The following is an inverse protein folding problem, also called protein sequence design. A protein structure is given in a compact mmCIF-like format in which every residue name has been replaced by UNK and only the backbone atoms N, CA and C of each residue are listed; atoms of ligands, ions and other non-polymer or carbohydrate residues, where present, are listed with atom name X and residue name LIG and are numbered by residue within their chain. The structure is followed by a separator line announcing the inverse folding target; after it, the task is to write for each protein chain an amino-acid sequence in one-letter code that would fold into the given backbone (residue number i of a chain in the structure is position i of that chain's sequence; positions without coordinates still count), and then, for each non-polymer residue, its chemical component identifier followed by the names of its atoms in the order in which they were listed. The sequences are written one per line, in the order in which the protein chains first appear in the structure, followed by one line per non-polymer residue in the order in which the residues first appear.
data_IF_078699463397
#
_entry.id   IF_078699463397
#
_cell.length_a   1.000
_cell.length_b   1.000
_cell.length_c   1.000
_cell.angle_alpha   90.00
_cell.angle_beta   90.00
_cell.angle_gamma   90.00
#
_symmetry.space_group_name_H-M   'P 1'
#
loop_
_entity.id
_entity.type
_entity.pdbx_description
1 polymer ?
#
# COMPACT_ATOMS: atom_id res chain seq x y z
N UNK A 1 -38.09 -4.50 27.06
CA UNK A 1 -36.95 -3.60 26.64
C UNK A 1 -37.50 -3.87 24.43
N UNK A 2 -37.65 -2.39 24.07
CA UNK A 2 -37.69 -2.97 22.27
C UNK A 2 -36.13 -3.37 21.66
N UNK A 3 -36.21 -3.77 20.97
CA UNK A 3 -34.82 -4.45 20.19
C UNK A 3 -34.62 -2.82 19.29
N UNK A 4 -33.35 -2.19 19.85
CA UNK A 4 -33.00 -1.41 19.00
C UNK A 4 -32.16 -1.45 17.52
N UNK A 5 -32.48 -0.98 16.61
CA UNK A 5 -32.36 -1.25 15.45
C UNK A 5 -30.54 -0.49 15.20
N UNK A 6 -29.60 -1.00 14.31
CA UNK A 6 -28.12 -0.97 13.93
C UNK A 6 -28.79 0.46 13.02
N UNK A 7 -27.64 1.83 13.41
CA UNK A 7 -27.97 2.80 12.35
C UNK A 7 -26.30 3.38 12.83
N UNK A 8 -25.88 3.88 11.57
CA UNK A 8 -24.34 4.53 11.15
C UNK A 8 -24.30 5.29 10.40
N UNK A 9 -23.49 6.53 10.23
CA UNK A 9 -23.38 7.65 9.43
C UNK A 9 -22.06 8.20 9.30
N UNK A 10 -21.54 8.25 8.57
CA UNK A 10 -20.69 8.81 8.45
C UNK A 10 -19.70 9.50 7.44
N UNK A 11 -18.65 10.45 7.14
CA UNK A 11 -18.00 10.66 5.97
C UNK A 11 -17.24 10.10 5.78
N UNK A 12 -16.68 9.60 4.03
CA UNK A 12 -15.78 8.69 4.02
C UNK A 12 -14.88 9.57 3.04
N UNK A 13 -13.57 9.38 2.96
CA UNK A 13 -13.21 9.69 1.80
C UNK A 13 -11.94 8.48 1.71
N UNK A 14 -10.91 8.04 0.82
CA UNK A 14 -9.89 7.00 0.64
C UNK A 14 -9.66 7.21 -1.11
N UNK A 15 -8.63 6.89 -1.58
CA UNK A 15 -7.72 5.79 -2.86
C UNK A 15 -7.47 4.95 -2.61
N UNK A 16 -7.56 3.75 -1.50
CA UNK A 16 -7.52 2.86 -1.49
C UNK A 16 -8.27 1.87 -1.84
N UNK A 17 -8.05 0.77 -2.83
CA UNK A 17 -9.13 -0.06 -3.74
C UNK A 17 -9.89 -1.19 -2.33
N UNK A 18 -8.44 -0.95 -1.19
CA UNK A 18 -9.42 -2.32 -0.92
C UNK A 18 -9.35 -2.02 0.39
N UNK A 19 -10.04 -2.26 1.54
CA UNK A 19 -10.13 -2.18 2.98
C UNK A 19 -11.06 -2.82 4.10
N UNK A 20 -11.04 -2.07 5.54
CA UNK A 20 -12.11 -2.52 6.12
C UNK A 20 -12.39 -1.33 6.66
N UNK A 21 -13.78 -0.78 6.63
CA UNK A 21 -14.52 0.42 7.35
C UNK A 21 -14.90 0.12 8.73
N UNK A 22 -15.75 -0.95 8.86
CA UNK A 22 -16.15 -1.07 9.91
C UNK A 22 -16.62 -2.34 10.18
N UNK A 23 -16.71 -3.40 11.70
CA UNK A 23 -17.56 -3.80 11.97
C UNK A 23 -18.62 -4.03 12.87
N UNK A 24 -19.76 -4.42 12.46
CA UNK A 24 -20.91 -4.77 13.83
C UNK A 24 -21.40 -6.21 14.09
N UNK A 25 -21.47 -6.10 15.37
CA UNK A 25 -22.35 -7.27 15.44
C UNK A 25 -21.74 -8.26 17.12
N UNK A 26 -22.37 -9.52 17.22
CA UNK A 26 -21.82 -10.26 18.10
C UNK A 26 -20.25 -11.04 17.87
N UNK A 27 -20.02 -12.14 18.84
CA UNK A 27 -19.05 -13.08 19.22
C UNK A 27 -18.63 -13.88 16.97
N UNK A 28 -17.84 -14.26 16.85
CA UNK A 28 -16.97 -14.36 15.19
C UNK A 28 -18.30 -15.59 14.75
N UNK A 29 -18.64 -16.61 15.58
CA UNK A 29 -19.95 -17.19 15.26
C UNK A 29 -21.50 -17.21 15.06
N UNK A 30 -21.36 -15.84 15.39
CA UNK A 30 -22.99 -15.43 15.90
C UNK A 30 -23.27 -14.34 14.80
N UNK A 31 -24.26 -13.33 14.64
CA UNK A 31 -24.45 -12.83 14.10
C UNK A 31 -23.32 -11.09 14.03
N UNK A 32 -23.20 -11.40 12.52
CA UNK A 32 -22.19 -10.12 12.40
C UNK A 32 -22.96 -9.42 10.93
N UNK A 33 -21.98 -8.20 10.70
CA UNK A 33 -21.69 -7.61 9.66
C UNK A 33 -20.21 -6.99 9.48
N UNK A 34 -19.81 -7.10 8.40
CA UNK A 34 -18.47 -5.80 7.97
C UNK A 34 -18.70 -5.25 7.01
N UNK A 35 -18.87 -4.13 6.81
CA UNK A 35 -18.48 -3.19 5.55
C UNK A 35 -17.16 -2.96 5.28
N UNK A 36 -16.62 -3.40 4.57
CA UNK A 36 -15.44 -3.30 3.28
C UNK A 36 -15.74 -2.40 2.25
N UNK A 37 -14.37 -2.01 1.72
CA UNK A 37 -14.04 -1.70 -0.08
C UNK A 37 -13.23 -2.76 -0.63
N UNK A 38 -13.79 -3.36 -1.96
CA UNK A 38 -13.03 -4.17 -2.50
C UNK A 38 -13.32 -3.43 -3.79
N UNK A 39 -11.87 -3.48 -4.75
CA UNK A 39 -11.52 -3.10 -6.14
C UNK A 39 -12.31 -1.65 -6.18
N UNK A 40 -12.37 -1.09 -5.02
CA UNK A 40 -12.73 0.58 -4.58
C UNK A 40 -14.41 0.32 -4.54
N UNK A 41 -15.33 -0.49 -4.33
CA UNK A 41 -16.49 -0.96 -4.49
C UNK A 41 -17.04 -1.22 -2.98
N UNK A 42 -17.98 -0.32 -2.44
CA UNK A 42 -17.99 -1.20 -1.08
C UNK A 42 -18.95 -2.42 -1.12
N UNK A 43 -18.40 -3.43 0.06
CA UNK A 43 -18.31 -5.15 0.10
C UNK A 43 -18.95 -5.06 1.31
N UNK A 44 -20.43 -5.17 1.70
CA UNK A 44 -20.88 -6.07 2.49
C UNK A 44 -20.80 -7.40 2.55
N UNK A 45 -20.20 -7.70 3.54
CA UNK A 45 -20.46 -9.05 4.64
C UNK A 45 -21.11 -9.47 5.79
N UNK A 46 -21.84 -10.77 5.62
CA UNK A 46 -22.76 -10.64 7.04
C UNK A 46 -22.81 -11.93 7.14
N UNK A 47 -23.09 -12.49 8.41
CA UNK A 47 -23.14 -14.10 9.38
C UNK A 47 -24.56 -13.37 10.16
N UNK A 48 -25.92 -14.36 9.45
CA UNK A 48 -26.42 -14.52 10.79
C UNK A 48 -27.08 -16.03 10.54
N UNK A 49 -27.09 -16.90 11.42
CA UNK A 49 -27.28 -18.01 12.06
C UNK A 49 -26.54 -18.75 11.54
N UNK A 50 -25.06 -18.37 11.48
CA UNK A 50 -24.15 -19.40 10.66
C UNK A 50 -24.38 -18.91 9.59
N UNK A 51 -25.15 -18.53 8.53
CA UNK A 51 -25.05 -18.23 7.37
C UNK A 51 -24.11 -17.74 7.14
N UNK A 52 -23.59 -17.43 6.40
CA UNK A 52 -22.47 -15.94 5.00
C UNK A 52 -22.94 -15.91 3.87
N UNK A 53 -23.30 -14.46 3.66
CA UNK A 53 -23.53 -13.75 2.75
C UNK A 53 -22.54 -12.61 2.35
N UNK A 54 -21.97 -12.75 0.96
CA UNK A 54 -21.24 -11.32 0.46
C UNK A 54 -22.02 -10.68 -0.23
N UNK A 55 -22.02 -9.16 -0.29
CA UNK A 55 -22.51 -8.75 -1.59
C UNK A 55 -22.01 -7.14 -2.01
N UNK A 56 -21.67 -7.12 -2.94
CA UNK A 56 -20.49 -5.67 -3.12
C UNK A 56 -21.15 -4.92 -4.95
N UNK A 57 -22.12 -4.18 -4.44
CA UNK A 57 -22.84 -3.48 -5.61
C UNK A 57 -22.76 -1.72 -4.99
N UNK A 58 -22.95 -0.92 -6.12
CA UNK A 58 -23.24 0.55 -5.92
C UNK A 58 -22.10 1.09 -6.54
N UNK A 59 -21.30 2.38 -6.19
CA UNK A 59 -20.58 2.89 -6.99
C UNK A 59 -19.32 3.29 -7.17
N UNK A 60 -18.14 3.86 -7.39
CA UNK A 60 -16.50 3.68 -6.82
C UNK A 60 -16.31 4.72 -5.93
N UNK A 61 -16.17 4.02 -4.80
CA UNK A 61 -15.55 5.06 -3.59
C UNK A 61 -14.42 5.66 -3.28
N UNK A 62 -13.38 5.00 -3.84
CA UNK A 62 -12.35 5.12 -3.60
C UNK A 62 -11.26 6.69 -4.29
N UNK A 63 -12.09 7.21 -4.90
CA UNK A 63 -12.03 8.81 -5.84
C UNK A 63 -11.26 9.64 -5.43
N UNK A 64 -11.42 9.54 -3.80
CA UNK A 64 -10.41 10.61 -2.97
C UNK A 64 -11.52 11.82 -2.72
N UNK A 65 -12.83 11.52 -2.79
CA UNK A 65 -13.78 12.89 -2.57
C UNK A 65 -14.50 12.51 -1.22
N UNK A 66 -15.07 13.21 -0.74
CA UNK A 66 -15.71 13.03 0.57
C UNK A 66 -17.65 12.54 0.28
N UNK A 67 -18.09 11.40 0.72
CA UNK A 67 -18.87 10.84 0.65
C UNK A 67 -19.46 10.81 1.80
N UNK A 68 -21.32 10.57 2.05
CA UNK A 68 -21.57 10.56 2.76
C UNK A 68 -21.87 8.37 3.41
N UNK A 69 -21.55 7.56 4.12
CA UNK A 69 -22.09 6.40 3.93
C UNK A 69 -23.08 6.22 4.84
N UNK A 70 -23.85 5.30 4.68
CA UNK A 70 -24.78 4.84 5.89
C UNK A 70 -25.47 3.43 5.89
N UNK A 71 -25.47 3.29 6.89
CA UNK A 71 -25.43 1.35 7.28
C UNK A 71 -27.14 1.12 8.19
N UNK A 72 -27.89 1.25 7.64
CA UNK A 72 -28.97 0.92 8.66
C UNK A 72 -29.76 -0.51 8.64
N UNK A 73 -30.56 -0.60 9.65
CA UNK A 73 -31.42 -2.12 9.98
C UNK A 73 -32.72 -1.46 9.55
N UNK A 74 -33.54 -1.87 8.74
CA UNK A 74 -35.00 -1.31 8.57
C UNK A 74 -35.57 -2.83 7.71
N UNK A 75 -36.94 -3.16 8.11
CA UNK A 75 -37.72 -3.63 8.51
C UNK A 75 -37.70 -4.93 7.54
N UNK A 76 -36.01 -5.97 8.63
CA UNK A 76 -35.99 -7.34 7.91
C UNK A 76 -34.86 -6.88 7.27
N UNK A 77 -34.20 -5.91 6.45
CA UNK A 77 -33.37 -5.77 5.73
C UNK A 77 -31.83 -4.38 6.50
N UNK A 78 -31.01 -5.16 5.57
CA UNK A 78 -29.87 -4.21 5.73
C UNK A 78 -30.14 -3.64 4.54
N UNK A 79 -30.04 -1.95 4.60
CA UNK A 79 -30.46 -0.96 3.92
C UNK A 79 -28.51 0.27 4.06
N UNK A 80 -27.94 0.18 2.45
CA UNK A 80 -26.70 0.63 2.56
C UNK A 80 -26.94 1.80 1.72
N UNK A 81 -26.51 3.29 1.86
CA UNK A 81 -26.90 4.31 1.05
C UNK A 81 -25.35 4.97 1.28
N UNK A 82 -25.08 5.67 -0.13
CA UNK A 82 -24.41 6.53 -0.50
C UNK A 82 -24.43 7.80 -0.87
N UNK A 83 -24.64 8.93 -0.19
CA UNK A 83 -24.81 10.60 -0.45
C UNK A 83 -26.62 10.06 -0.57
N UNK A 84 -27.24 9.60 0.04
CA UNK A 84 -28.34 9.18 0.51
C UNK A 84 -29.56 8.03 -0.51
N UNK A 85 -28.78 7.72 -1.59
CA UNK A 85 -28.89 7.07 -2.11
C UNK A 85 -28.84 5.44 -2.16
N UNK A 86 -29.71 4.44 -1.79
CA UNK A 86 -29.86 3.25 -1.56
C UNK A 86 -28.87 2.48 -2.70
N UNK A 87 -27.79 2.03 -2.18
CA UNK A 87 -26.69 1.36 -3.50
C UNK A 87 -26.96 -0.15 -3.24
N UNK A 88 -27.26 -0.72 -1.69
CA UNK A 88 -27.29 -1.68 -1.50
C UNK A 88 -28.77 -2.22 -0.66
N UNK A 89 -29.38 -3.50 -0.64
CA UNK A 89 -30.51 -3.70 0.14
C UNK A 89 -30.97 -4.91 0.00
N UNK A 90 -30.20 -5.75 1.48
CA UNK A 90 -30.19 -7.24 1.74
C UNK A 90 -30.96 -7.96 2.96
N UNK A 91 -32.01 -8.40 2.28
CA UNK A 91 -33.09 -9.21 3.10
C UNK A 91 -32.02 -9.72 4.49
N UNK A 92 -32.43 -9.61 5.24
CA UNK A 92 -31.95 -10.29 6.94
C UNK A 92 -32.51 -11.38 7.69
N UNK A 93 -32.94 -12.27 8.47
CA UNK A 93 -33.79 -13.10 9.27
C UNK A 93 -32.95 -13.22 10.51
N UNK A 94 -32.99 -12.09 11.47
CA UNK A 94 -32.83 -11.76 12.66
C UNK A 94 -31.98 -10.32 12.82
N UNK A 95 -31.96 -9.84 14.21
CA UNK A 95 -31.20 -8.86 14.53
C UNK A 95 -30.13 -8.39 15.09
N UNK A 96 -28.92 -7.38 14.62
CA UNK A 96 -27.58 -7.64 14.54
C UNK A 96 -27.39 -7.70 16.51
N UNK A 97 -28.44 -6.93 17.21
CA UNK A 97 -28.55 -6.68 18.48
C UNK A 97 -28.18 -8.33 19.37
N UNK A 98 -27.75 -8.84 19.86
CA UNK A 98 -28.02 -9.68 20.11
C UNK A 98 -28.23 -9.79 21.87
N UNK A 99 -29.48 -10.63 21.95
CA UNK A 99 -29.44 -10.45 23.66
C UNK A 99 -28.39 -11.73 24.46
N UNK A 100 -28.07 -10.79 25.67
CA UNK A 100 -27.32 -11.61 26.80
C UNK A 100 -27.34 -10.91 27.78
N UNK A 101 -27.87 -12.02 29.14
CA UNK A 101 -28.38 -11.64 30.47
C UNK A 101 -29.26 -10.71 30.63
N UNK A 102 -30.29 -10.19 29.45
CA UNK A 102 -31.48 -9.60 29.41
C UNK A 102 -31.06 -8.63 28.47
N UNK A 103 -30.15 -7.91 28.55
CA UNK A 103 -29.73 -7.14 27.72
C UNK A 103 -29.15 -7.03 25.92
N UNK A 104 -29.63 -6.07 25.52
CA UNK A 104 -28.76 -6.27 24.27
C UNK A 104 -27.42 -5.39 23.93
N UNK A 105 -26.80 -6.21 23.29
CA UNK A 105 -25.28 -6.04 22.92
C UNK A 105 -25.04 -5.98 21.52
N UNK A 106 -24.24 -5.22 21.16
CA UNK A 106 -23.54 -5.38 19.27
C UNK A 106 -22.19 -4.58 20.27
N UNK A 107 -21.28 -4.91 19.54
CA UNK A 107 -19.68 -4.74 19.70
C UNK A 107 -19.79 -3.92 18.03
N UNK A 108 -18.75 -3.15 18.35
CA UNK A 108 -18.77 -2.13 16.51
C UNK A 108 -17.16 -1.67 16.99
N UNK A 109 -16.44 -1.98 15.94
CA UNK A 109 -15.35 -1.82 15.51
C UNK A 109 -14.66 -1.11 14.10
N UNK A 110 -14.17 0.13 14.26
CA UNK A 110 -13.73 0.82 12.47
C UNK A 110 -12.39 0.64 12.53
N UNK A 111 -12.35 0.53 11.20
CA UNK A 111 -11.09 0.22 10.60
C UNK A 111 -9.84 -1.11 10.73
N UNK A 112 -10.76 -2.03 11.69
CA UNK A 112 -10.42 -3.28 12.40
C UNK A 112 -11.14 -4.31 12.70
N UNK A 113 -11.26 -5.32 12.71
CA UNK A 113 -11.85 -6.70 12.68
C UNK A 113 -11.60 -6.95 14.87
N UNK A 114 -12.54 -7.59 15.41
CA UNK A 114 -12.12 -8.23 16.74
C UNK A 114 -11.87 -9.86 16.37
N UNK A 115 -11.42 -10.22 15.28
CA UNK A 115 -11.27 -11.32 14.92
C UNK A 115 -10.08 -11.37 13.83
N UNK A 116 -9.79 -12.96 13.27
CA UNK A 116 -8.69 -12.81 12.36
C UNK A 116 -9.55 -12.71 11.30
N UNK A 117 -8.94 -11.93 10.20
CA UNK A 117 -9.59 -12.11 8.59
C UNK A 117 -9.80 -12.72 7.90
N UNK A 118 -9.25 -14.11 8.06
CA UNK A 118 -9.70 -15.55 7.41
C UNK A 118 -10.89 -16.06 7.79
N UNK A 119 -11.47 -15.71 9.12
CA UNK A 119 -12.63 -15.65 9.28
C UNK A 119 -14.26 -15.40 9.15
N UNK A 120 -13.13 -14.20 8.08
CA UNK A 120 -14.12 -13.81 7.46
C UNK A 120 -14.90 -14.73 6.17
N UNK A 121 -15.99 -14.23 5.86
CA UNK A 121 -16.62 -15.22 4.40
C UNK A 121 -15.90 -14.74 3.70
N UNK A 122 -15.30 -14.02 3.14
CA UNK A 122 -14.44 -13.72 1.82
C UNK A 122 -13.25 -13.03 2.42
N UNK A 123 -12.43 -13.85 2.53
CA UNK A 123 -10.63 -12.85 3.35
C UNK A 123 -11.13 -11.64 2.61
N UNK A 124 -9.64 -10.80 3.29
CA UNK A 124 -9.75 -9.11 2.52
C UNK A 124 -8.27 -8.65 3.60
N UNK A 125 -7.55 -8.22 2.69
CA UNK A 125 -6.66 -7.13 3.83
C UNK A 125 -7.49 -6.01 4.42
N UNK A 126 -7.46 -6.32 5.55
CA UNK A 126 -7.93 -5.19 6.36
C UNK A 126 -7.54 -3.58 6.73
N UNK A 127 -6.20 -3.55 5.89
CA UNK A 127 -5.46 -2.10 6.02
C UNK A 127 -6.22 -1.24 5.09
N UNK A 128 -6.48 -0.25 5.83
CA UNK A 128 -7.42 0.82 4.79
C UNK A 128 -6.85 2.51 5.18
N UNK A 129 -6.07 2.93 3.88
CA UNK A 129 -5.25 4.20 4.22
C UNK A 129 -6.86 4.86 3.51
N UNK A 130 -7.69 5.23 4.53
CA UNK A 130 -8.82 5.96 4.72
C UNK A 130 -8.88 6.97 5.38
N UNK A 131 -9.90 7.83 5.01
CA UNK A 131 -10.25 9.07 6.46
C UNK A 131 -11.74 9.42 6.51
N UNK A 132 -12.04 9.24 7.83
CA UNK A 132 -13.73 9.63 8.14
C UNK A 132 -13.65 10.72 9.09
N UNK A 133 -14.88 11.30 9.34
CA UNK A 133 -15.36 12.31 9.90
C UNK A 133 -16.99 12.33 10.03
N UNK A 134 -17.22 13.30 10.87
CA UNK A 134 -18.82 13.64 11.05
C UNK A 134 -19.86 11.60 11.57
N UNK A 135 -18.73 11.51 12.18
CA UNK A 135 -19.56 9.33 12.22
C UNK A 135 -21.06 10.22 13.30
N UNK A 136 -21.70 9.22 13.22
CA UNK A 136 -22.70 8.97 14.03
C UNK A 136 -22.83 7.35 13.69
N UNK A 137 -22.48 6.71 15.56
CA UNK A 137 -22.26 5.37 15.65
C UNK A 137 -23.79 5.11 16.53
N UNK A 138 -24.98 5.31 15.82
CA UNK A 138 -25.96 4.81 16.60
C UNK A 138 -26.39 6.02 17.73
N UNK A 139 -26.46 6.80 17.15
CA UNK A 139 -26.77 8.33 18.66
C UNK A 139 -26.08 8.16 19.69
N UNK A 140 -24.56 7.75 19.27
CA UNK A 140 -24.00 8.10 20.79
C UNK A 140 -22.43 9.43 20.29
N UNK A 141 -22.65 9.93 21.64
CA UNK A 141 -21.18 11.22 20.93
C UNK A 141 -20.36 10.36 21.43
N UNK A 142 -19.36 11.13 20.67
CA UNK A 142 -17.70 10.26 21.20
C UNK A 142 -16.70 12.16 21.10
N UNK A 143 -16.57 12.16 22.13
CA UNK A 143 -15.61 13.40 22.74
C UNK A 143 -14.14 13.01 22.55
N UNK A 144 -13.74 11.79 22.02
CA UNK A 144 -12.19 11.20 22.56
C UNK A 144 -11.19 11.37 21.52
N UNK A 145 -11.55 11.59 20.15
CA UNK A 145 -10.53 11.62 18.85
C UNK A 145 -10.03 12.63 18.72
N UNK A 146 -10.21 13.79 19.38
CA UNK A 146 -9.64 15.40 19.19
C UNK A 146 -8.46 15.73 19.52
N UNK A 147 -7.33 14.89 20.54
CA UNK A 147 -6.25 15.59 20.83
C UNK A 147 -5.31 14.60 20.29
N UNK A 148 -5.03 13.81 19.33
CA UNK A 148 -3.95 12.62 18.65
C UNK A 148 -4.01 12.89 17.57
N UNK A 149 -2.72 14.34 16.91
CA UNK A 149 -2.64 14.54 15.87
C UNK A 149 -2.27 13.49 14.59
N UNK A 150 -1.62 12.19 15.11
CA UNK A 150 -1.37 10.62 14.34
C UNK A 150 -3.00 10.20 14.58
N UNK A 151 -3.87 10.22 14.94
CA UNK A 151 -5.20 10.25 14.18
C UNK A 151 -6.00 11.01 13.73
N UNK A 152 -5.57 12.04 12.48
CA UNK A 152 -6.08 12.88 11.93
C UNK A 152 -4.92 12.41 10.52
N UNK A 153 -6.29 12.91 9.72
CA UNK A 153 -5.84 12.42 8.17
C UNK A 153 -4.88 14.01 7.44
N UNK A 154 -4.48 13.80 6.40
CA UNK A 154 -3.98 14.86 5.73
C UNK A 154 -5.49 15.74 5.39
N UNK A 155 -5.95 17.17 5.48
CA UNK A 155 -6.79 17.91 5.01
C UNK A 155 -7.03 17.71 3.49
N UNK A 156 -5.75 17.49 2.68
CA UNK A 156 -5.66 17.76 1.39
C UNK A 156 -4.79 16.21 1.17
N UNK A 157 -5.34 15.20 0.33
CA UNK A 157 -4.65 13.76 -0.21
C UNK A 157 -4.50 13.53 -1.75
N UNK A 158 -3.39 13.25 -2.59
CA UNK A 158 -3.43 13.28 -3.55
C UNK A 158 -3.45 11.25 -4.04
N UNK A 159 -3.42 11.26 -5.11
CA UNK A 159 -3.14 9.42 -5.31
C UNK A 159 -1.47 10.06 -5.36
N UNK A 160 -1.07 8.36 -4.94
CA UNK A 160 0.45 8.21 -4.37
C UNK A 160 0.76 7.54 -3.42
N UNK A 161 1.80 7.26 -2.43
CA UNK A 161 2.34 6.89 -1.44
C UNK A 161 3.34 8.01 -0.87
N UNK A 162 3.05 8.22 0.95
CA UNK A 162 3.68 9.32 1.00
C UNK A 162 4.98 8.86 1.72
N UNK A 163 6.25 8.88 2.04
CA UNK A 163 7.34 8.54 2.41
C UNK A 163 8.13 9.70 2.78
N UNK A 164 7.94 9.83 4.56
CA UNK A 164 8.26 11.29 4.93
C UNK A 164 9.87 11.14 5.38
N UNK A 165 10.52 10.13 4.71
CA UNK A 165 12.29 10.38 4.55
C UNK A 165 12.50 9.93 6.73
N UNK A 166 11.95 8.92 6.82
CA UNK A 166 12.13 8.18 7.75
C UNK A 166 12.24 6.79 8.50
N UNK A 167 12.06 6.06 6.92
CA UNK A 167 11.80 4.68 7.06
C UNK A 167 11.85 4.32 5.67
N UNK A 168 11.12 3.05 5.58
CA UNK A 168 10.90 2.10 3.70
C UNK A 168 10.06 1.15 4.50
N UNK A 169 9.30 0.85 2.88
CA UNK A 169 8.45 -0.51 3.11
C UNK A 169 10.11 -1.61 2.46
N UNK A 170 9.39 -2.59 2.54
CA UNK A 170 10.21 -4.25 2.28
C UNK A 170 9.19 -5.16 2.13
N UNK A 171 9.45 -5.68 0.81
CA UNK A 171 8.94 -6.98 -0.08
C UNK A 171 9.70 -8.01 -0.21
N UNK A 172 9.43 -8.99 -0.31
CA UNK A 172 9.71 -10.50 -0.46
C UNK A 172 8.91 -11.06 -1.68
N UNK A 173 9.71 -10.27 -2.74
CA UNK A 173 9.48 -10.32 -4.36
C UNK A 173 10.39 -11.75 -4.77
N UNK A 174 10.46 -12.43 -5.84
CA UNK A 174 11.11 -13.08 -5.99
C UNK A 174 11.55 -12.71 -7.97
N UNK A 175 12.81 -12.62 -8.22
CA UNK A 175 12.98 -12.32 -9.60
C UNK A 175 13.66 -13.10 -10.43
N UNK A 176 13.89 -14.26 -10.19
CA UNK A 176 14.48 -15.27 -10.68
C UNK A 176 13.01 -16.46 -10.84
N UNK A 177 12.55 -16.53 -12.58
CA UNK A 177 11.81 -17.41 -13.07
C UNK A 177 12.51 -19.03 -13.65
N UNK A 178 12.20 -20.05 -13.49
CA UNK A 178 12.52 -21.62 -14.21
C UNK A 178 12.48 -21.02 -15.40
N UNK A 179 13.52 -21.23 -16.48
CA UNK A 179 13.37 -21.10 -17.74
C UNK A 179 12.77 -22.26 -18.64
N UNK A 180 13.25 -23.41 -17.92
CA UNK A 180 12.96 -24.98 -18.33
C UNK A 180 12.68 -25.83 -17.04
N UNK A 181 12.24 -27.17 -17.05
CA UNK A 181 12.31 -28.51 -16.03
C UNK A 181 13.31 -28.66 -15.65
N UNK A 182 14.20 -28.45 -16.77
CA UNK A 182 15.98 -29.58 -16.61
C UNK A 182 17.07 -28.41 -16.18
N UNK A 183 16.78 -27.11 -16.02
CA UNK A 183 17.99 -26.38 -16.34
C UNK A 183 18.13 -25.65 -14.61
N UNK A 184 19.18 -26.10 -14.05
CA UNK A 184 19.92 -25.11 -12.93
C UNK A 184 20.09 -24.00 -12.67
N UNK A 185 19.64 -23.20 -13.87
CA UNK A 185 19.65 -21.74 -13.42
C UNK A 185 18.98 -21.08 -14.13
N UNK A 186 18.17 -20.34 -13.56
CA UNK A 186 16.83 -19.39 -14.07
C UNK A 186 17.26 -18.33 -14.49
N UNK A 187 16.59 -17.68 -15.12
CA UNK A 187 16.37 -16.66 -16.24
C UNK A 187 15.69 -15.31 -15.04
N UNK A 188 16.34 -14.49 -15.14
CA UNK A 188 16.18 -13.25 -14.27
C UNK A 188 15.63 -12.27 -14.55
N UNK A 189 14.86 -11.58 -14.44
CA UNK A 189 14.63 -9.94 -14.42
C UNK A 189 13.81 -9.15 -13.50
N UNK A 190 14.35 -7.97 -13.65
CA UNK A 190 14.11 -6.78 -12.68
C UNK A 190 13.74 -5.74 -13.30
N UNK A 191 12.19 -5.48 -13.65
CA UNK A 191 11.55 -4.40 -13.99
C UNK A 191 10.48 -3.28 -12.74
N UNK A 192 11.09 -2.16 -12.76
CA UNK A 192 10.44 -1.50 -12.03
C UNK A 192 10.03 -0.18 -12.48
N UNK A 193 8.82 0.68 -12.44
CA UNK A 193 8.31 1.43 -12.68
C UNK A 193 8.00 2.49 -11.57
N UNK A 194 8.65 3.55 -11.70
CA UNK A 194 7.75 4.21 -10.53
C UNK A 194 7.53 5.72 -10.97
N UNK A 195 6.43 6.13 -10.37
CA UNK A 195 6.25 7.75 -11.03
C UNK A 195 6.05 8.63 -9.29
N UNK A 196 7.60 9.31 -9.08
CA UNK A 196 7.99 9.92 -8.33
C UNK A 196 7.78 11.18 -8.12
N UNK A 197 7.22 11.99 -6.82
CA UNK A 197 7.55 13.22 -6.83
C UNK A 197 8.29 13.78 -5.65
N UNK A 198 9.52 13.72 -5.75
CA UNK A 198 10.90 14.10 -4.84
C UNK A 198 10.56 15.73 -4.06
N UNK A 199 10.92 15.41 -2.15
CA UNK A 199 10.42 16.80 -1.91
C UNK A 199 12.15 17.10 -1.57
N UNK A 200 13.22 15.93 -1.42
CA UNK A 200 14.58 16.00 -1.21
C UNK A 200 15.48 15.63 -2.26
N UNK A 201 16.68 15.98 -2.50
CA UNK A 201 17.17 15.88 -4.01
C UNK A 201 18.40 14.38 -3.68
N UNK A 202 18.14 14.01 -2.56
CA UNK A 202 18.81 12.63 -2.08
C UNK A 202 18.01 11.79 -1.80
N UNK A 203 17.82 10.44 -2.04
CA UNK A 203 17.48 8.99 -1.18
C UNK A 203 17.37 8.37 -1.98
N UNK A 204 17.26 6.96 -1.55
CA UNK A 204 16.69 5.32 -1.87
C UNK A 204 15.26 5.37 -2.52
N UNK A 205 15.33 5.47 -3.63
CA UNK A 205 14.01 5.09 -4.54
C UNK A 205 13.83 3.23 -4.20
N UNK A 206 14.92 2.54 -4.64
CA UNK A 206 14.53 0.99 -4.85
C UNK A 206 15.27 0.45 -4.58
N UNK A 207 15.51 -1.02 -3.91
CA UNK A 207 17.00 -1.03 -3.37
C UNK A 207 16.44 -2.80 -3.45
N UNK A 208 17.13 -3.45 -3.49
CA UNK A 208 17.61 -5.10 -3.41
C UNK A 208 18.48 -5.39 -2.32
N UNK A 209 18.49 -6.35 -1.11
CA UNK A 209 19.25 -6.67 -0.17
C UNK A 209 19.11 -7.69 0.32
N UNK A 210 20.21 -8.42 0.28
CA UNK A 210 20.47 -9.65 0.95
C UNK A 210 20.09 -10.12 2.06
N UNK A 211 20.34 -11.24 2.71
CA UNK A 211 20.12 -11.66 4.15
C UNK A 211 21.26 -11.28 4.84
N UNK A 212 22.72 -10.73 3.90
CA UNK A 212 23.62 -10.36 4.79
C UNK A 212 24.00 -8.68 4.62
N UNK A 213 22.80 -8.77 4.29
CA UNK A 213 23.15 -6.53 4.48
C UNK A 213 23.66 -5.98 3.08
N UNK A 214 24.31 -7.42 1.74
CA UNK A 214 24.83 -6.35 1.17
C UNK A 214 23.51 -5.94 -0.03
N UNK A 215 23.93 -5.18 -0.67
CA UNK A 215 23.16 -4.18 -1.86
C UNK A 215 23.24 -4.09 -3.00
N UNK A 216 22.97 -6.12 -3.63
CA UNK A 216 23.58 -5.93 -5.20
C UNK A 216 23.02 -4.96 -6.20
N UNK A 217 21.66 -4.22 -5.41
CA UNK A 217 21.16 -3.64 -7.03
C UNK A 217 20.97 -2.65 -6.32
N UNK A 218 20.56 -0.93 -6.51
CA UNK A 218 20.11 0.00 -5.83
C UNK A 218 19.71 1.38 -6.93
N UNK A 219 18.54 1.76 -6.83
CA UNK A 219 18.35 3.28 -7.69
C UNK A 219 17.88 4.01 -6.55
N UNK A 220 18.44 5.52 -6.81
CA UNK A 220 18.74 6.59 -5.60
C UNK A 220 18.90 7.82 -6.46
N UNK A 221 18.54 8.73 -5.76
CA UNK A 221 18.86 10.56 -6.33
C UNK A 221 20.18 10.60 -5.38
N UNK A 222 20.40 11.56 -6.03
CA UNK A 222 21.83 12.21 -4.81
C UNK A 222 21.98 13.89 -6.02
N UNK A 223 22.75 14.62 -5.10
CA UNK A 223 23.31 16.06 -5.59
C UNK A 223 24.20 16.30 -6.18
N UNK A 224 25.31 14.98 -6.05
CA UNK A 224 26.56 15.14 -6.17
C UNK A 224 27.62 13.97 -6.95
N UNK A 225 27.86 14.30 -7.80
CA UNK A 225 28.57 13.88 -8.50
C UNK A 225 30.40 13.56 -8.24
N UNK A 226 30.96 12.31 -7.51
CA UNK A 226 32.09 12.33 -6.73
C UNK A 226 33.43 12.56 -7.66
N UNK A 227 33.35 11.72 -8.74
CA UNK A 227 34.73 11.59 -9.83
C UNK A 227 34.66 12.79 -10.41
N UNK A 228 34.01 13.52 -11.24
CA UNK A 228 33.98 14.85 -11.33
C UNK A 228 34.00 15.97 -10.28
N UNK A 229 33.49 16.12 -9.00
CA UNK A 229 33.40 17.17 -8.15
C UNK A 229 31.80 18.29 -8.49
N UNK A 230 31.09 17.65 -9.16
CA UNK A 230 29.95 18.53 -9.86
C UNK A 230 28.85 18.36 -9.13
N UNK A 231 28.45 19.40 -8.40
CA UNK A 231 27.29 19.64 -7.72
C UNK A 231 26.11 19.83 -8.71
N UNK A 232 25.61 18.66 -8.99
CA UNK A 232 24.22 18.60 -9.77
C UNK A 232 23.80 17.28 -9.51
N UNK A 233 22.13 17.60 -9.15
CA UNK A 233 21.24 16.41 -9.43
C UNK A 233 21.29 15.03 -10.41
N UNK A 234 21.15 14.15 -9.84
CA UNK A 234 21.02 12.95 -10.55
C UNK A 234 20.35 11.79 -10.29
N UNK A 235 19.77 10.98 -11.11
CA UNK A 235 19.33 9.70 -10.58
C UNK A 235 20.11 8.62 -11.10
N UNK A 236 20.47 7.61 -10.29
CA UNK A 236 21.73 6.98 -10.27
C UNK A 236 20.92 5.33 -10.13
N UNK A 237 21.50 4.34 -10.99
CA UNK A 237 21.40 2.79 -10.79
C UNK A 237 22.94 2.46 -10.58
N UNK A 238 22.76 1.55 -9.68
CA UNK A 238 24.34 1.09 -8.92
C UNK A 238 24.07 -0.18 -8.56
N UNK A 239 25.42 -1.24 -8.99
CA UNK A 239 25.80 -2.68 -8.24
C UNK A 239 26.78 -2.45 -7.28
N UNK A 240 26.17 -2.66 -6.05
CA UNK A 240 26.67 -2.93 -4.92
C UNK A 240 27.38 -1.38 -4.95
N UNK A 241 28.13 -0.63 -4.60
CA UNK A 241 28.74 0.30 -4.27
C UNK A 241 29.02 1.32 -5.72
N UNK A 242 29.23 0.66 -7.02
CA UNK A 242 29.57 1.21 -8.19
C UNK A 242 28.05 1.70 -8.70
N UNK A 243 28.13 3.08 -9.19
CA UNK A 243 27.48 3.52 -10.16
C UNK A 243 27.40 3.23 -11.56
N UNK A 244 26.34 2.30 -11.97
CA UNK A 244 27.21 1.41 -13.59
C UNK A 244 25.69 2.66 -14.58
N UNK A 245 25.19 3.58 -14.23
CA UNK A 245 23.85 4.18 -15.16
C UNK A 245 23.99 5.59 -14.52
N UNK A 246 23.86 6.62 -15.12
CA UNK A 246 23.51 7.64 -14.58
C UNK A 246 22.21 8.65 -15.37
N UNK A 247 21.71 9.58 -14.94
CA UNK A 247 21.06 10.86 -15.60
C UNK A 247 21.37 11.87 -15.06
N UNK A 248 21.37 13.03 -15.58
CA UNK A 248 21.47 14.84 -14.91
C UNK A 248 19.99 14.42 -14.75
N UNK A 249 19.33 14.92 -14.00
CA UNK A 249 17.93 15.58 -13.65
C UNK A 249 17.74 17.06 -13.12
N UNK A 250 16.56 17.58 -13.12
CA UNK A 250 16.23 18.40 -12.66
C UNK A 250 14.82 18.05 -11.41
N UNK A 251 15.28 17.51 -10.27
CA UNK A 251 14.47 17.29 -9.41
C UNK A 251 13.83 18.14 -8.77
N UNK A 252 12.79 18.09 -7.23
CA UNK A 252 12.33 19.19 -6.50
C UNK A 252 11.78 20.49 -7.32
N UNK A 253 11.13 20.14 -8.59
CA UNK A 253 10.65 20.77 -9.16
C UNK A 253 8.68 21.11 -8.70
N UNK A 254 8.24 20.41 -8.05
CA UNK A 254 7.13 19.75 -7.94
C UNK A 254 6.00 18.92 -9.04
N UNK A 255 7.05 18.38 -9.66
CA UNK A 255 6.73 17.90 -10.97
C UNK A 255 6.73 16.02 -10.77
N UNK A 256 5.49 15.39 -11.24
CA UNK A 256 5.90 13.95 -11.49
C UNK A 256 6.50 13.77 -12.17
N UNK A 257 7.98 12.87 -12.21
CA UNK A 257 8.75 12.07 -13.14
C UNK A 257 8.81 10.92 -13.35
N UNK A 258 8.43 9.91 -14.03
CA UNK A 258 8.41 8.51 -14.75
C UNK A 258 10.00 7.99 -14.86
N UNK A 259 10.02 6.70 -13.68
CA UNK A 259 11.42 6.06 -13.12
C UNK A 259 11.43 5.14 -13.68
N UNK A 260 11.88 4.79 -15.39
CA UNK A 260 11.75 2.78 -15.95
C UNK A 260 13.23 2.25 -15.44
N UNK A 261 13.39 1.81 -15.03
CA UNK A 261 14.55 0.58 -14.71
C UNK A 261 14.21 -0.53 -15.11
N UNK A 262 14.73 -1.30 -15.75
CA UNK A 262 15.11 -2.49 -16.69
C UNK A 262 16.60 -3.40 -16.79
N UNK A 263 16.44 -4.20 -15.40
CA UNK A 263 17.94 -4.94 -15.68
C UNK A 263 17.56 -6.52 -16.12
N UNK A 264 18.25 -7.22 -16.82
CA UNK A 264 18.49 -8.69 -17.14
C UNK A 264 19.59 -9.02 -16.93
N UNK A 265 19.62 -10.49 -17.99
CA UNK A 265 21.04 -11.51 -18.58
C UNK A 265 22.17 -10.12 -19.14
N UNK A 266 21.46 -9.13 -20.08
CA UNK A 266 21.98 -8.79 -21.43
C UNK A 266 22.08 -7.20 -20.87
N UNK A 267 21.69 -6.83 -20.01
CA UNK A 267 21.05 -5.32 -20.23
C UNK A 267 20.65 -4.77 -18.94
N UNK A 268 21.61 -3.01 -18.80
CA UNK A 268 21.13 -2.88 -17.33
C UNK A 268 20.64 -1.29 -18.11
N UNK A 269 19.34 -1.04 -17.77
CA UNK A 269 18.62 0.23 -18.42
C UNK A 269 18.31 0.78 -17.37
N UNK A 270 18.26 2.13 -17.62
CA UNK A 270 17.93 3.25 -16.76
C UNK A 270 17.33 4.41 -17.44
N UNK A 271 16.12 4.79 -17.51
CA UNK A 271 15.47 5.86 -17.95
C UNK A 271 14.28 6.94 -17.03
N UNK A 272 14.55 8.20 -17.23
CA UNK A 272 13.40 9.21 -16.52
C UNK A 272 12.65 10.07 -17.74
N UNK A 273 11.54 9.86 -17.50
CA UNK A 273 10.63 10.82 -18.44
C UNK A 273 11.19 10.41 -20.17
N UNK A 274 11.00 9.20 -20.16
CA UNK A 274 11.87 8.83 -21.39
C UNK A 274 13.40 9.15 -22.34
N UNK A 275 13.98 9.45 -21.44
CA UNK A 275 15.67 9.96 -21.44
C UNK A 275 16.57 8.57 -20.72
N UNK A 276 17.31 8.79 -22.17
CA UNK A 276 18.10 7.14 -21.14
C UNK A 276 19.06 7.90 -20.42
N UNK A 277 19.98 7.01 -19.30
CA UNK A 277 20.55 7.26 -18.41
C UNK A 277 21.86 7.31 -19.51
N UNK A 278 23.30 7.78 -19.00
CA UNK A 278 24.44 7.30 -19.63
C UNK A 278 25.17 6.54 -18.48
N UNK A 279 25.43 4.85 -19.62
CA UNK A 279 26.10 4.23 -18.99
C UNK A 279 28.01 4.47 -18.58
N UNK A 280 27.95 4.52 -17.65
CA UNK A 280 29.51 4.67 -17.12
C UNK A 280 30.13 3.55 -17.65
N UNK A 281 30.64 2.76 -18.14
CA UNK A 281 31.29 1.40 -18.25
C UNK A 281 31.47 1.02 -19.91
N UNK A 282 32.35 0.43 -20.12
CA UNK A 282 32.71 -0.18 -21.04
C UNK A 282 31.68 -1.83 -20.62
N UNK A 283 31.90 -2.75 -22.41
CA UNK A 283 30.89 -3.73 -22.61
C UNK A 283 31.40 -5.22 -21.48
N UNK A 284 33.44 -5.05 -21.46
CA UNK A 284 33.64 -6.00 -20.48
C UNK A 284 33.22 -5.85 -18.94
N UNK A 285 32.96 -4.82 -18.51
CA UNK A 285 32.85 -4.33 -17.27
C UNK A 285 30.99 -4.45 -16.85
N UNK A 286 30.06 -4.38 -17.83
CA UNK A 286 28.88 -4.37 -17.86
C UNK A 286 29.21 -6.00 -17.53
N UNK A 287 29.53 -7.05 -18.33
CA UNK A 287 29.42 -8.46 -18.07
C UNK A 287 29.58 -9.21 -16.45
N UNK A 288 31.01 -8.52 -16.44
CA UNK A 288 30.97 -8.46 -14.76
C UNK A 288 30.01 -7.89 -13.75
N UNK A 289 29.10 -6.88 -13.74
CA UNK A 289 28.18 -6.28 -12.96
C UNK A 289 26.99 -7.28 -13.59
N UNK A 290 26.71 -7.71 -14.24
CA UNK A 290 25.52 -8.88 -14.28
C UNK A 290 25.88 -10.10 -14.09
N UNK A 291 26.87 -10.65 -13.99
CA UNK A 291 27.62 -11.96 -13.38
C UNK A 291 27.18 -11.81 -11.51
N UNK A 292 27.76 -10.40 -11.35
CA UNK A 292 27.20 -10.03 -9.74
C UNK A 292 25.86 -10.58 -9.69
N UNK A 293 24.99 -9.82 -10.13
CA UNK A 293 23.98 -9.63 -10.18
C UNK A 293 23.28 -10.96 -9.89
N UNK A 294 23.42 -11.51 -11.07
CA UNK A 294 22.83 -13.07 -11.77
C UNK A 294 23.49 -13.78 -10.13
N UNK A 295 24.07 -14.30 -9.60
CA UNK A 295 24.70 -14.81 -8.65
C UNK A 295 24.03 -14.41 -7.35
N UNK A 296 23.51 -13.09 -7.21
CA UNK A 296 22.34 -12.64 -5.78
C UNK A 296 21.38 -12.87 -6.17
N UNK A 297 20.48 -12.75 -7.61
CA UNK A 297 19.46 -12.86 -7.78
C UNK A 297 18.55 -14.19 -8.17
N UNK A 298 19.74 -15.16 -8.22
CA UNK A 298 19.22 -16.42 -8.02
C UNK A 298 18.92 -17.08 -6.56
N UNK A 299 19.21 -16.34 -5.65
CA UNK A 299 19.07 -16.33 -4.30
C UNK A 299 17.61 -15.58 -3.83
N UNK A 300 17.53 -15.72 -2.55
CA UNK A 300 16.40 -14.80 -1.29
C UNK A 300 16.67 -13.53 -1.28
N UNK A 301 15.72 -12.61 -1.86
CA UNK A 301 16.11 -11.20 -1.89
C UNK A 301 14.97 -10.63 -1.36
N UNK A 302 15.67 -9.03 -0.19
CA UNK A 302 14.39 -8.25 0.00
C UNK A 302 14.64 -6.99 -0.36
N UNK A 303 13.22 -6.80 -1.08
CA UNK A 303 12.81 -5.39 -2.19
C UNK A 303 12.49 -4.61 -0.75
N UNK A 304 13.46 -3.04 -1.01
CA UNK A 304 13.19 -2.11 -0.36
C UNK A 304 12.64 -1.24 -1.19
N UNK A 305 11.17 -0.23 -0.60
CA UNK A 305 11.33 0.91 -1.53
C UNK A 305 11.41 1.92 -0.37
N UNK A 306 11.78 3.58 -0.79
CA UNK A 306 11.66 4.64 0.27
C UNK A 306 12.78 4.78 0.95
N UNK A 307 14.28 3.55 0.82
CA UNK A 307 15.07 3.51 1.98
C UNK A 307 15.37 2.09 2.01
N UNK A 308 16.82 2.01 3.17
CA UNK A 308 17.04 0.61 3.29
C UNK A 308 17.16 0.51 4.87
N UNK A 309 17.40 -0.53 5.32
CA UNK A 309 17.57 -1.39 6.48
C UNK A 309 19.29 -1.03 6.96
N UNK A 310 19.51 -1.11 8.32
CA UNK A 310 20.78 -0.97 8.59
C UNK A 310 21.72 -2.03 7.76
N UNK A 311 22.81 -0.85 6.72
CA UNK A 311 23.81 -1.60 5.73
C UNK A 311 25.06 -0.62 5.94
N UNK A 312 26.03 -1.31 5.64
CA UNK A 312 27.59 -0.12 5.43
C UNK A 312 27.60 0.60 4.50
N UNK A 313 27.55 2.06 5.05
CA UNK A 313 27.95 2.79 3.89
C UNK A 313 28.56 2.64 2.73
N UNK A 314 29.39 1.99 3.01
CA UNK A 314 30.37 1.31 1.68
C UNK A 314 29.64 0.02 0.50
N UNK A 315 28.37 -0.09 0.93
CA UNK A 315 27.06 -1.16 0.54
C UNK A 315 26.63 -0.25 -0.70
N UNK A 316 26.49 0.92 -0.76
CA UNK A 316 25.91 1.03 -1.78
C UNK A 316 26.16 2.85 -2.28
N UNK A 317 25.99 3.75 -3.07
CA UNK A 317 26.54 4.76 -3.22
C UNK A 317 25.44 5.71 -1.71
N UNK A 318 23.96 5.46 -1.84
CA UNK A 318 23.25 6.55 -1.43
C UNK A 318 22.28 5.26 -0.20
N UNK A 319 22.30 5.80 0.97
CA UNK A 319 21.52 4.86 2.01
C UNK A 319 20.50 5.82 2.55
N UNK A 320 20.62 7.22 2.60
CA UNK A 320 19.54 7.95 2.54
C UNK A 320 18.14 7.74 2.57
N UNK A 321 17.09 7.88 3.21
CA UNK A 321 15.65 7.62 3.30
C UNK A 321 14.94 8.65 2.06
N UNK A 322 14.67 7.99 1.07
CA UNK A 322 13.19 8.86 0.06
C UNK A 322 12.62 9.59 1.24
N UNK A 323 12.44 10.80 0.41
CA UNK A 323 11.15 11.82 1.22
C UNK A 323 10.45 12.29 -0.13
N UNK A 324 9.04 11.92 -0.83
CA UNK A 324 8.46 12.50 -1.49
C UNK A 324 7.44 11.71 -1.76
N UNK A 325 6.58 11.80 -2.72
CA UNK A 325 5.41 10.91 -3.29
C UNK A 325 5.98 10.01 -4.62
#
# INVERSE_FOLDING_TARGET
TQPTRFTAEFDFRTFDPEGLLFFAGGHQDKTWIVLALRNGRLELQLKYNGVGRVTSTGPIINHGMWQTISVEELERSLVIKVNKDAVMRIAVSGNLFTQDRGLYHLNLTVGGLPFKTHNLIHSINPRLDGCMRAWNWQNKDDVTIRTNDRMQCFAIAGRGSFYPGKGFAMFNLSYARPFDTNETRKQWEVKVNLLIRPATDTGVLFALVSNKGIVPLSVALIDYHSTKKLKQQFIILAVKNTVVCRLAVSICDKQEHLVDISVSNSQIVLTMDGTAGQNEQSQAQLEDYLSVLDNYLQSSLKTYVGGLPDVPVTSTPVTASYHGC
#
